data_IF_791850778886
#
_entry.id   IF_791850778886
#
_cell.length_a   1.000
_cell.length_b   1.000
_cell.length_c   1.000
_cell.angle_alpha   90.00
_cell.angle_beta   90.00
_cell.angle_gamma   90.00
#
_symmetry.space_group_name_H-M   'P 1'
#
loop_
_entity.id
_entity.type
_entity.pdbx_description
1 polymer ?
#
# COMPACT_ATOMS: atom_id res chain seq x y z
N UNK A 1 -50.53 15.81 25.05
CA UNK A 1 -49.35 16.78 24.13
C UNK A 1 -48.04 16.10 24.96
N UNK A 2 -48.03 14.83 25.56
CA UNK A 2 -47.19 13.87 26.13
C UNK A 2 -46.59 13.00 25.34
N UNK A 3 -47.44 11.82 24.38
CA UNK A 3 -47.04 10.82 23.79
C UNK A 3 -45.76 11.45 22.42
N UNK A 4 -46.32 12.36 22.12
CA UNK A 4 -45.15 12.92 21.32
C UNK A 4 -43.66 13.36 21.43
N UNK A 5 -43.32 13.85 22.80
CA UNK A 5 -42.22 13.83 23.29
C UNK A 5 -41.46 12.70 23.31
N UNK A 6 -41.42 11.61 23.87
CA UNK A 6 -41.37 10.34 23.75
C UNK A 6 -40.65 10.05 22.06
N UNK A 7 -41.55 10.08 21.25
CA UNK A 7 -41.12 10.19 19.96
C UNK A 7 -40.30 10.92 19.66
N UNK A 8 -40.21 11.94 19.59
CA UNK A 8 -38.89 13.24 19.11
C UNK A 8 -37.80 12.84 20.28
N UNK A 9 -38.02 11.99 21.72
CA UNK A 9 -36.29 11.93 22.12
C UNK A 9 -35.98 10.80 21.60
N UNK A 10 -36.69 9.79 20.90
CA UNK A 10 -36.56 8.29 20.44
C UNK A 10 -35.88 8.79 18.73
N UNK A 11 -36.11 9.81 17.84
CA UNK A 11 -35.92 10.29 17.23
C UNK A 11 -34.54 11.23 16.47
N UNK A 12 -34.35 11.88 17.64
CA UNK A 12 -33.23 12.30 17.90
C UNK A 12 -32.16 12.03 18.32
N UNK A 13 -32.24 10.57 19.69
CA UNK A 13 -31.24 9.37 19.62
C UNK A 13 -30.57 9.19 18.59
N UNK A 14 -31.70 8.42 17.50
CA UNK A 14 -30.89 7.74 16.43
C UNK A 14 -30.46 8.61 15.66
N UNK A 15 -31.01 9.99 15.29
CA UNK A 15 -30.12 10.44 14.40
C UNK A 15 -28.65 10.79 15.52
N UNK A 16 -28.36 11.78 16.15
CA UNK A 16 -27.27 11.19 17.15
C UNK A 16 -26.39 10.04 17.10
N UNK A 17 -27.15 9.20 17.27
CA UNK A 17 -26.02 7.59 16.55
C UNK A 17 -25.59 7.63 15.47
N UNK A 18 -26.71 7.99 14.50
CA UNK A 18 -25.61 8.18 12.64
C UNK A 18 -25.15 8.93 12.78
N UNK A 19 -25.45 10.12 13.21
CA UNK A 19 -23.94 11.58 13.23
C UNK A 19 -22.82 10.64 13.81
N UNK A 20 -22.85 9.83 14.99
CA UNK A 20 -21.63 9.36 15.30
C UNK A 20 -21.12 8.89 14.65
N UNK A 21 -22.19 7.64 14.41
CA UNK A 21 -20.94 6.24 13.29
C UNK A 21 -20.49 7.08 11.81
N UNK A 22 -21.03 7.74 11.54
CA UNK A 22 -20.83 8.40 9.85
C UNK A 22 -19.58 9.37 10.28
N UNK A 23 -19.81 9.76 11.44
CA UNK A 23 -18.02 10.48 11.99
C UNK A 23 -16.99 9.52 12.12
N UNK A 24 -17.27 8.53 12.81
CA UNK A 24 -16.19 7.06 13.06
C UNK A 24 -15.97 6.78 11.76
N UNK A 25 -16.55 6.17 10.88
CA UNK A 25 -16.28 5.91 9.16
C UNK A 25 -16.34 6.87 8.31
N UNK A 26 -16.55 8.14 8.60
CA UNK A 26 -15.68 9.26 7.44
C UNK A 26 -14.51 9.93 8.02
N UNK A 27 -14.33 9.60 9.65
CA UNK A 27 -12.66 9.96 9.81
C UNK A 27 -12.12 8.57 10.26
N UNK A 28 -12.00 8.10 9.38
CA UNK A 28 -10.67 7.18 9.62
C UNK A 28 -10.19 7.82 10.63
N UNK A 29 -9.32 6.97 11.53
CA UNK A 29 -8.32 7.13 12.09
C UNK A 29 -7.47 6.62 11.48
N UNK A 30 -6.92 7.24 10.77
CA UNK A 30 -5.13 6.86 9.92
C UNK A 30 -4.54 6.68 11.19
N UNK A 31 -4.84 5.16 11.41
CA UNK A 31 -4.14 4.55 13.10
C UNK A 31 -2.45 4.77 11.98
N UNK A 32 -1.87 5.74 12.35
CA UNK A 32 -0.89 5.94 12.73
C UNK A 32 -0.17 4.88 13.27
N UNK A 33 -0.30 3.63 13.15
CA UNK A 33 0.56 2.20 13.93
C UNK A 33 1.61 2.98 14.61
N UNK A 34 1.45 4.00 16.04
CA UNK A 34 2.95 4.12 16.64
C UNK A 34 3.59 2.86 16.42
N UNK A 35 4.59 3.18 15.98
CA UNK A 35 6.25 2.51 15.35
C UNK A 35 6.44 2.73 16.89
N UNK A 36 5.96 1.50 17.89
CA UNK A 36 6.44 1.20 19.51
C UNK A 36 8.41 1.69 19.30
N UNK A 37 9.16 2.86 19.75
CA UNK A 37 10.30 2.67 19.85
C UNK A 37 11.04 1.52 20.02
N UNK A 38 11.08 0.08 19.34
CA UNK A 38 12.18 -0.76 19.25
C UNK A 38 13.70 -0.16 19.25
N UNK A 39 14.42 0.17 20.11
CA UNK A 39 15.74 0.74 20.43
C UNK A 39 16.03 0.50 18.82
N UNK A 40 16.89 1.97 18.37
CA UNK A 40 17.56 2.13 17.20
C UNK A 40 18.33 1.22 16.86
N UNK A 41 18.40 -0.48 16.74
CA UNK A 41 19.26 -0.65 15.84
C UNK A 41 18.27 -0.40 14.40
N UNK A 42 18.55 -0.19 13.56
CA UNK A 42 18.11 -0.03 12.42
C UNK A 42 18.87 -1.61 11.38
N UNK A 43 18.43 -2.74 11.60
CA UNK A 43 18.72 -3.48 11.34
C UNK A 43 18.72 -3.76 9.82
N UNK A 44 19.83 -3.88 9.17
CA UNK A 44 20.44 -4.00 8.00
C UNK A 44 18.99 -5.17 7.24
N UNK A 45 18.36 -4.93 6.53
CA UNK A 45 17.08 -5.64 5.69
C UNK A 45 17.47 -6.09 4.20
N UNK A 46 17.43 -7.89 3.73
CA UNK A 46 17.61 -7.99 2.49
C UNK A 46 15.76 -7.82 2.01
N UNK A 47 15.31 -7.30 0.81
CA UNK A 47 13.83 -7.09 0.40
C UNK A 47 13.92 -7.96 -0.40
N UNK A 48 12.55 -8.97 -0.36
CA UNK A 48 12.52 -10.13 -1.12
C UNK A 48 10.96 -9.38 -1.97
N UNK A 49 11.61 -9.53 -3.38
CA UNK A 49 10.17 -8.92 -4.10
C UNK A 49 9.76 -10.65 -5.16
N UNK A 50 8.40 -10.88 -4.77
CA UNK A 50 8.03 -11.49 -5.78
C UNK A 50 7.13 -11.25 -7.11
N UNK A 51 7.78 -11.67 -8.32
CA UNK A 51 6.87 -11.99 -9.61
C UNK A 51 6.43 -13.00 -9.71
N UNK A 52 5.11 -12.98 -10.17
CA UNK A 52 4.04 -13.95 -10.37
C UNK A 52 3.49 -13.98 -11.25
N UNK A 53 3.25 -14.45 -12.50
CA UNK A 53 2.39 -14.57 -13.63
C UNK A 53 2.71 -13.34 -14.76
N UNK A 54 2.04 -13.20 -15.63
CA UNK A 54 2.14 -12.56 -16.98
C UNK A 54 2.41 -10.76 -16.02
N UNK A 55 4.18 -10.39 -16.81
CA UNK A 55 4.25 -8.76 -16.78
C UNK A 55 3.29 -8.07 -17.56
N UNK A 56 2.53 -7.61 -17.05
CA UNK A 56 1.48 -6.45 -18.25
C UNK A 56 2.11 -5.17 -18.06
N UNK A 57 1.98 -4.66 -18.86
CA UNK A 57 2.25 -2.75 -18.92
C UNK A 57 0.97 -2.37 -18.56
N UNK A 58 1.38 -1.16 -17.74
CA UNK A 58 0.46 0.22 -16.87
C UNK A 58 -0.63 -0.26 -17.78
N UNK A 59 -2.14 -0.55 -16.78
CA UNK A 59 -3.23 -0.30 -17.56
C UNK A 59 -3.72 0.35 -16.36
N UNK A 60 -4.90 1.57 -16.35
CA UNK A 60 -5.34 1.97 -15.24
C UNK A 60 -6.21 0.82 -14.54
N UNK A 61 -5.35 -0.25 -13.97
CA UNK A 61 -6.18 -1.35 -12.89
C UNK A 61 -6.15 -0.56 -11.54
N UNK A 62 -7.60 -0.62 -10.81
CA UNK A 62 -7.89 -0.32 -9.51
C UNK A 62 -7.79 -1.11 -8.96
N UNK A 63 -7.39 -2.47 -8.89
CA UNK A 63 -7.17 -3.67 -7.95
C UNK A 63 -5.72 -3.44 -7.67
N UNK A 64 -5.54 -3.32 -6.15
CA UNK A 64 -4.38 -3.02 -5.44
C UNK A 64 -3.10 -4.03 -5.85
N UNK A 65 -3.86 -5.45 -6.10
CA UNK A 65 -2.95 -6.13 -6.08
C UNK A 65 -2.32 -6.66 -7.44
N UNK A 66 -2.85 -5.82 -8.54
CA UNK A 66 -2.43 -5.85 -10.13
C UNK A 66 -0.81 -6.35 -9.91
N UNK A 67 -0.70 -6.94 -10.81
CA UNK A 67 1.30 -6.92 -11.09
C UNK A 67 1.90 -6.33 -12.21
N UNK A 68 1.33 -5.10 -12.50
CA UNK A 68 1.50 -4.50 -13.50
C UNK A 68 3.09 -3.82 -13.19
N UNK A 69 3.71 -3.28 -14.18
CA UNK A 69 5.30 -3.10 -14.40
C UNK A 69 5.25 -1.69 -13.47
N UNK A 70 4.58 -0.87 -13.72
CA UNK A 70 4.27 0.56 -12.89
C UNK A 70 4.47 0.25 -11.40
N UNK A 71 3.90 -0.71 -11.52
CA UNK A 71 3.56 -0.81 -9.39
C UNK A 71 5.09 -1.90 -9.28
N UNK A 72 5.82 -2.44 -9.75
CA UNK A 72 6.88 -3.05 -9.77
C UNK A 72 7.87 -2.55 -9.22
N UNK A 73 7.78 -0.98 -10.57
CA UNK A 73 8.82 -0.09 -10.56
C UNK A 73 9.00 0.66 -9.13
N UNK A 74 7.73 1.26 -9.11
CA UNK A 74 7.03 1.49 -7.44
C UNK A 74 7.40 1.51 -6.57
N UNK A 75 7.26 -0.13 -6.25
CA UNK A 75 7.90 -1.12 -4.84
C UNK A 75 10.00 -0.60 -5.13
N UNK A 76 10.27 -1.05 -6.44
CA UNK A 76 11.67 -1.02 -6.08
C UNK A 76 12.13 0.09 -6.13
N UNK A 77 11.32 1.37 -6.61
CA UNK A 77 11.56 2.84 -5.89
C UNK A 77 12.10 2.85 -4.80
N UNK A 78 11.06 2.60 -4.16
CA UNK A 78 10.16 2.75 -2.51
C UNK A 78 11.79 1.72 -1.70
N UNK A 79 12.19 0.49 -2.43
CA UNK A 79 12.79 0.05 -2.21
C UNK A 79 14.63 0.77 -2.05
N UNK A 80 15.10 1.03 -3.11
CA UNK A 80 15.98 1.61 -3.65
C UNK A 80 16.35 2.60 -2.38
N UNK A 81 15.30 4.17 -1.89
CA UNK A 81 15.18 5.16 -1.01
C UNK A 81 15.22 4.68 0.69
N UNK A 82 15.10 3.19 0.29
CA UNK A 82 15.26 2.51 1.97
C UNK A 82 17.05 2.39 2.49
N UNK A 83 17.49 3.39 3.12
CA UNK A 83 19.12 3.18 3.95
C UNK A 83 18.98 1.55 4.54
N UNK A 84 17.82 1.34 5.13
CA UNK A 84 17.82 -0.11 6.33
C UNK A 84 17.49 -1.73 5.00
N UNK A 85 17.48 -1.51 3.64
CA UNK A 85 17.65 -2.09 2.98
C UNK A 85 18.56 -2.46 1.98
N UNK A 86 19.72 -2.97 2.24
CA UNK A 86 21.07 -3.74 1.59
C UNK A 86 21.07 -4.18 0.37
N UNK A 87 20.02 -5.07 -0.07
CA UNK A 87 19.99 -5.62 -1.00
C UNK A 87 18.72 -5.91 -1.75
N UNK A 88 18.37 -6.12 -2.57
CA UNK A 88 17.02 -7.17 -3.38
C UNK A 88 17.06 -8.45 -3.81
N UNK A 89 16.11 -9.51 -3.32
CA UNK A 89 16.13 -10.46 -4.28
C UNK A 89 14.79 -10.40 -4.58
N UNK A 90 14.86 -10.72 -6.13
CA UNK A 90 13.66 -10.78 -7.40
C UNK A 90 13.24 -12.50 -7.46
N UNK A 91 12.38 -12.17 -6.72
CA UNK A 91 11.81 -14.10 -6.69
C UNK A 91 11.38 -14.24 -8.19
N UNK A 92 11.36 -14.81 -9.31
CA UNK A 92 10.61 -14.34 -10.79
C UNK A 92 9.97 -15.98 -11.06
N UNK A 93 8.53 -15.87 -10.72
CA UNK A 93 7.81 -17.13 -11.57
C UNK A 93 6.81 -16.59 -12.61
N UNK A 94 7.38 -16.13 -13.83
CA UNK A 94 6.52 -15.27 -14.73
C UNK A 94 7.18 -16.17 -15.81
N UNK A 95 5.89 -16.14 -16.91
CA UNK A 95 6.01 -16.80 -18.34
C UNK A 95 6.65 -15.49 -19.18
N UNK A 96 6.71 -13.78 -18.91
CA UNK A 96 7.21 -12.98 -19.46
C UNK A 96 5.86 -12.04 -19.50
N UNK A 97 5.90 -11.42 -20.53
CA UNK A 97 4.78 -9.95 -20.57
C UNK A 97 5.05 -9.22 -21.85
N UNK A 98 4.81 -7.79 -21.73
CA UNK A 98 5.30 -7.09 -23.06
C UNK A 98 6.10 -6.64 -22.87
N UNK A 99 7.21 -5.95 -24.14
CA UNK A 99 8.81 -6.08 -23.86
C UNK A 99 8.71 -4.48 -23.20
N UNK A 100 8.14 -3.86 -23.31
CA UNK A 100 8.14 -2.30 -22.89
C UNK A 100 7.80 -2.28 -21.11
N UNK A 101 6.96 -3.55 -20.88
CA UNK A 101 7.02 -3.47 -19.49
C UNK A 101 8.09 -4.13 -18.37
N UNK A 102 8.72 -5.51 -19.43
CA UNK A 102 9.98 -5.92 -18.74
C UNK A 102 11.06 -4.67 -18.40
N UNK A 103 11.13 -4.25 -19.68
CA UNK A 103 12.23 -3.08 -19.72
C UNK A 103 11.82 -1.84 -18.93
N UNK A 104 11.17 -1.81 -18.51
CA UNK A 104 10.50 -1.06 -17.15
C UNK A 104 10.92 -1.26 -16.12
N UNK A 105 11.30 -2.71 -15.56
CA UNK A 105 11.48 -3.12 -14.35
C UNK A 105 12.78 -2.86 -14.89
N UNK A 106 13.43 -3.65 -15.56
CA UNK A 106 14.75 -3.87 -16.02
C UNK A 106 15.92 -2.28 -15.79
N UNK A 107 15.07 -1.55 -16.37
CA UNK A 107 15.56 -0.26 -16.38
C UNK A 107 15.84 0.21 -14.96
N UNK A 108 15.34 -0.13 -13.51
CA UNK A 108 15.13 0.47 -12.32
C UNK A 108 16.01 -0.31 -11.98
N UNK A 109 16.36 -1.61 -11.94
CA UNK A 109 16.92 -2.65 -11.02
C UNK A 109 18.37 -2.25 -11.83
N UNK A 110 18.72 -1.31 -12.68
CA UNK A 110 20.06 -0.93 -13.68
C UNK A 110 20.46 0.36 -12.57
N UNK A 111 19.17 0.92 -12.38
CA UNK A 111 19.61 2.19 -11.08
C UNK A 111 19.89 1.53 -9.75
N UNK A 112 19.11 0.83 -9.51
CA UNK A 112 19.28 -0.16 -7.85
C UNK A 112 20.87 -0.27 -7.92
N UNK A 113 21.45 -0.98 -9.04
CA UNK A 113 22.89 -1.73 -9.04
C UNK A 113 23.79 -0.78 -9.17
N UNK A 114 23.51 0.69 -9.83
CA UNK A 114 24.39 1.40 -9.69
C UNK A 114 24.13 2.17 -7.93
N UNK A 115 23.32 2.50 -7.63
CA UNK A 115 22.96 2.80 -6.09
C UNK A 115 23.78 2.20 -5.08
N UNK A 116 24.28 1.49 -5.25
CA UNK A 116 24.74 0.36 -4.50
C UNK A 116 24.26 -1.19 -3.52
N UNK A 117 23.23 -0.71 -4.34
CA UNK A 117 22.04 -2.30 -3.50
C UNK A 117 22.32 -3.39 -4.21
#
# INVERSE_FOLDING_TARGET
MKRNKLAIIIATLFFVSVILGFWIVFSKPSEKIEKKSRIGISQDKIAVVNILGPIKASMKSSDPFSRDSEKIVKRLKKLNENASVKAVVLRINSPGGTVAAVQDIYSELLKMKKNGK
#
